data_IF_467829902782
#
_entry.id   IF_467829902782
#
_cell.length_a   1.000
_cell.length_b   1.000
_cell.length_c   1.000
_cell.angle_alpha   90.00
_cell.angle_beta   90.00
_cell.angle_gamma   90.00
#
_symmetry.space_group_name_H-M   'P 1'
#
loop_
_entity.id
_entity.type
_entity.pdbx_description
1 polymer ?
#
# COMPACT_ATOMS: atom_id res chain seq x y z
N UNK A 1 16.48 10.67 -2.92
CA UNK A 1 16.87 11.60 -1.78
C UNK A 1 15.64 12.38 -2.46
N UNK A 2 14.49 12.10 -2.08
CA UNK A 2 13.19 13.30 -1.57
C UNK A 2 14.14 14.78 -0.89
N UNK A 3 13.71 15.60 -1.62
CA UNK A 3 14.58 16.57 -1.87
C UNK A 3 13.50 17.70 -0.63
N UNK A 4 14.09 18.94 -0.15
CA UNK A 4 13.27 19.61 1.13
C UNK A 4 11.79 20.13 0.21
N UNK A 5 11.99 20.29 -1.09
CA UNK A 5 10.55 20.44 -1.73
C UNK A 5 9.29 19.05 -1.54
N UNK A 6 9.55 18.08 -1.40
CA UNK A 6 8.97 17.21 -1.02
C UNK A 6 8.48 17.01 0.45
N UNK A 7 9.15 18.07 1.19
CA UNK A 7 8.59 18.32 2.88
C UNK A 7 7.60 19.32 2.97
N UNK A 8 8.14 20.05 1.97
CA UNK A 8 6.80 21.58 1.91
C UNK A 8 5.59 20.87 1.27
N UNK A 9 5.66 20.19 0.17
CA UNK A 9 4.43 20.15 -0.44
C UNK A 9 3.34 18.98 0.43
N UNK A 10 4.52 17.96 1.45
CA UNK A 10 3.59 17.18 2.24
C UNK A 10 3.14 18.25 3.66
N UNK A 11 3.59 19.42 3.91
CA UNK A 11 3.11 19.98 5.13
C UNK A 11 1.95 20.81 4.42
N UNK A 12 1.85 21.49 3.08
CA UNK A 12 1.07 22.01 2.76
C UNK A 12 -0.72 21.61 2.27
N UNK A 13 -0.19 20.32 1.79
CA UNK A 13 -1.20 19.24 0.77
C UNK A 13 -1.82 18.20 2.08
N UNK A 14 -1.09 17.87 3.01
CA UNK A 14 -1.12 16.70 3.94
C UNK A 14 -1.00 15.40 3.24
N UNK A 15 -0.52 15.13 2.53
CA UNK A 15 0.19 14.20 1.64
C UNK A 15 1.08 14.61 0.90
N UNK A 16 2.00 13.29 0.31
CA UNK A 16 3.02 13.66 -0.87
C UNK A 16 2.37 12.05 -1.52
N UNK A 17 3.01 11.98 -2.72
CA UNK A 17 2.47 11.23 -3.98
C UNK A 17 4.31 10.78 -4.47
N UNK A 18 4.81 9.98 -4.41
CA UNK A 18 5.91 9.77 -4.95
C UNK A 18 5.70 8.55 -5.96
N UNK A 19 6.05 8.86 -6.96
CA UNK A 19 5.71 8.47 -8.67
C UNK A 19 6.77 7.11 -8.43
N UNK A 20 6.57 6.20 -8.94
CA UNK A 20 7.35 4.81 -9.35
C UNK A 20 8.10 4.51 -8.25
N UNK A 21 7.27 4.55 -6.79
CA UNK A 21 7.91 4.34 -5.65
C UNK A 21 8.28 2.38 -5.92
N UNK A 22 7.13 1.53 -6.26
CA UNK A 22 7.07 0.44 -7.16
C UNK A 22 7.23 0.62 -8.56
N UNK A 23 7.85 -0.65 -9.17
CA UNK A 23 8.03 -0.18 -10.60
C UNK A 23 6.93 -1.22 -10.94
N UNK A 24 6.51 -1.06 -12.19
CA UNK A 24 5.35 -2.24 -12.99
C UNK A 24 5.33 -3.42 -12.77
N UNK A 25 6.59 -4.07 -12.63
CA UNK A 25 6.77 -5.36 -11.74
C UNK A 25 6.64 -5.78 -10.72
N UNK A 26 6.82 -4.89 -9.60
CA UNK A 26 6.90 -5.10 -8.82
C UNK A 26 5.21 -4.73 -8.39
N UNK A 27 4.23 -3.58 -8.78
CA UNK A 27 3.08 -3.73 -8.67
C UNK A 27 2.80 -4.82 -8.94
N UNK A 28 2.28 -5.06 -10.46
CA UNK A 28 1.75 -6.45 -10.85
C UNK A 28 2.27 -7.87 -10.04
N UNK A 29 3.00 -8.12 -9.59
CA UNK A 29 3.85 -9.18 -8.84
C UNK A 29 3.05 -9.02 -7.47
N UNK A 30 2.84 -8.25 -6.64
CA UNK A 30 2.18 -7.85 -5.64
C UNK A 30 0.86 -8.03 -5.84
N UNK A 31 -0.28 -7.77 -7.21
CA UNK A 31 -1.41 -7.52 -7.56
C UNK A 31 -1.84 -9.06 -7.69
N UNK A 32 -1.01 -10.04 -8.03
CA UNK A 32 -1.13 -11.17 -8.02
C UNK A 32 -1.09 -12.17 -6.92
N UNK A 33 -0.03 -11.65 -5.66
CA UNK A 33 0.22 -12.46 -4.51
C UNK A 33 -1.34 -12.41 -4.10
N UNK A 34 -1.57 -10.52 -3.75
CA UNK A 34 -2.85 -9.95 -3.33
C UNK A 34 -4.22 -11.12 -3.49
N UNK A 35 -4.74 -11.32 -5.49
CA UNK A 35 -5.55 -11.57 -5.51
C UNK A 35 -5.38 -13.75 -5.01
N UNK A 36 -4.27 -14.17 -4.83
CA UNK A 36 -3.88 -15.78 -4.74
C UNK A 36 -3.93 -15.52 -3.22
N UNK A 37 -3.70 -14.42 -2.14
CA UNK A 37 -4.02 -14.73 -0.97
C UNK A 37 -5.45 -14.66 -0.37
N UNK A 38 -5.49 -16.33 0.11
CA UNK A 38 -7.06 -16.74 0.74
C UNK A 38 -7.49 -16.03 2.23
N UNK A 39 -6.15 -15.87 2.74
CA UNK A 39 -6.54 -15.27 4.17
C UNK A 39 -7.28 -14.11 4.13
N UNK A 40 -6.28 -13.25 3.14
CA UNK A 40 -6.49 -11.53 2.71
C UNK A 40 -7.93 -11.80 2.62
N UNK A 41 -8.67 -13.04 1.51
CA UNK A 41 -9.83 -12.70 0.91
C UNK A 41 -11.21 -12.86 2.13
N UNK A 42 -10.33 -13.96 3.25
CA UNK A 42 -10.96 -14.20 4.32
C UNK A 42 -11.65 -13.50 5.42
N UNK A 43 -10.32 -12.05 5.79
CA UNK A 43 -10.36 -11.35 6.60
C UNK A 43 -10.49 -9.39 5.92
N UNK A 44 -10.68 -9.35 4.46
CA UNK A 44 -11.89 -8.20 4.12
C UNK A 44 -12.75 -8.57 4.35
N UNK A 45 -13.15 -7.14 5.02
CA UNK A 45 -14.48 -6.69 4.87
C UNK A 45 -14.85 -6.07 4.18
N UNK A 46 -16.20 -6.87 3.87
CA UNK A 46 -16.60 -6.45 2.18
C UNK A 46 -17.49 -5.27 2.79
N UNK A 47 -17.75 -4.10 2.38
CA UNK A 47 -18.23 -2.84 2.46
C UNK A 47 -19.05 -3.00 1.28
N UNK A 48 -20.19 -2.92 0.60
CA UNK A 48 -21.19 -2.11 -0.04
C UNK A 48 -19.98 -0.80 -0.42
N UNK A 49 -19.93 -0.09 -1.55
CA UNK A 49 -20.03 1.19 -1.81
C UNK A 49 -21.22 1.55 -2.09
N UNK A 50 -21.36 2.93 -1.94
CA UNK A 50 -22.59 3.67 -2.62
C UNK A 50 -23.06 3.27 -4.08
N UNK A 51 -22.65 2.77 -4.47
CA UNK A 51 -23.05 1.79 -6.05
C UNK A 51 -23.33 0.86 -5.84
N UNK A 52 -22.80 0.16 -4.67
CA UNK A 52 -22.99 -1.79 -4.90
C UNK A 52 -22.28 -2.76 -4.94
N UNK A 53 -20.86 -2.25 -5.38
CA UNK A 53 -19.79 -2.71 -5.14
C UNK A 53 -19.29 -3.36 -4.10
N UNK A 54 -18.29 -4.20 -4.48
CA UNK A 54 -18.37 -4.68 -3.09
C UNK A 54 -16.84 -4.30 -2.70
N UNK A 55 -16.36 -3.14 -1.64
CA UNK A 55 -15.28 -2.86 -1.96
C UNK A 55 -14.53 -3.82 -0.57
N UNK A 56 -13.11 -4.19 -0.85
CA UNK A 56 -12.28 -4.96 0.26
C UNK A 56 -11.53 -4.28 1.14
N UNK A 57 -11.66 -4.17 2.15
CA UNK A 57 -10.64 -3.26 3.18
C UNK A 57 -10.04 -4.36 4.10
N UNK A 58 -8.90 -4.60 4.14
CA UNK A 58 -8.10 -5.50 5.41
C UNK A 58 -7.10 -4.23 5.88
N UNK A 59 -7.08 -4.39 7.11
CA UNK A 59 -5.99 -3.47 8.11
C UNK A 59 -5.34 -4.23 8.53
N UNK A 60 -3.62 -4.55 8.59
CA UNK A 60 -3.36 -5.25 9.68
C UNK A 60 -1.61 -4.21 10.12
N UNK A 61 -2.06 -4.30 11.59
CA UNK A 61 -0.57 -3.30 12.49
C UNK A 61 0.65 -4.09 12.63
N UNK A 62 0.67 -5.27 12.12
CA UNK A 62 1.72 -6.38 13.01
C UNK A 62 2.84 -6.17 11.46
N UNK A 63 3.71 -6.72 11.95
CA UNK A 63 5.07 -6.65 11.06
C UNK A 63 5.26 -8.22 11.18
N UNK A 64 4.82 -9.18 9.78
CA UNK A 64 5.75 -10.54 10.30
C UNK A 64 6.49 -10.47 8.57
N UNK A 65 6.74 -11.66 8.88
CA UNK A 65 7.42 -12.21 7.25
C UNK A 65 6.60 -12.58 6.26
N UNK A 66 6.10 -11.43 5.92
CA UNK A 66 5.25 -11.65 4.41
C UNK A 66 6.00 -10.38 3.50
N UNK A 67 5.24 -10.48 2.21
CA UNK A 67 5.58 -9.61 1.47
C UNK A 67 5.24 -8.09 1.73
N UNK A 68 3.84 -7.99 2.28
CA UNK A 68 3.28 -6.56 2.77
C UNK A 68 4.64 -6.41 4.22
N UNK A 69 4.79 -6.78 4.59
CA UNK A 69 5.73 -6.33 5.73
C UNK A 69 6.91 -6.10 5.26
N UNK A 70 7.37 -6.92 4.30
CA UNK A 70 8.83 -6.87 3.66
C UNK A 70 9.13 -5.00 2.76
N UNK A 71 7.83 -5.05 1.74
CA UNK A 71 7.15 -3.33 1.56
C UNK A 71 6.97 -2.37 2.40
N UNK A 72 6.65 -2.50 3.78
CA UNK A 72 6.37 -1.48 4.51
C UNK A 72 7.61 -1.36 5.29
N UNK A 73 8.41 -2.00 5.31
CA UNK A 73 9.44 -2.17 5.63
C UNK A 73 10.93 -1.40 5.14
N UNK A 74 10.41 -1.37 3.61
CA UNK A 74 11.41 -1.01 2.24
C UNK A 74 12.61 0.62 2.89
N UNK A 75 13.76 0.76 2.78
CA UNK A 75 13.69 2.17 2.71
C UNK A 75 13.76 2.62 1.55
N UNK A 76 12.74 2.47 1.03
CA UNK A 76 12.13 3.38 0.00
C UNK A 76 11.04 4.10 0.93
N UNK A 77 9.97 3.59 1.63
CA UNK A 77 9.02 3.76 2.66
C UNK A 77 9.85 4.26 3.95
N UNK A 78 10.39 4.18 4.69
CA UNK A 78 11.02 3.79 6.27
C UNK A 78 12.12 5.58 5.38
N UNK A 79 12.89 5.86 5.12
CA UNK A 79 13.78 6.47 4.35
C UNK A 79 13.35 7.23 3.12
N UNK A 80 12.31 7.72 2.59
CA UNK A 80 11.89 8.33 1.19
C UNK A 80 12.82 9.85 0.75
#
# INVERSE_FOLDING_TARGET
MHDTLDLEQFLEDGFLVIDGLLDASEVDLLSRIARADCELQRIAYGRADADGQAVVLSVRNDLVDDYYSAIARSRRIVDP
#
